data_IF_934103587262
#
_entry.id   IF_934103587262
#
_cell.length_a   1.000
_cell.length_b   1.000
_cell.length_c   1.000
_cell.angle_alpha   90.00
_cell.angle_beta   90.00
_cell.angle_gamma   90.00
#
_symmetry.space_group_name_H-M   'P 1'
#
loop_
_entity.id
_entity.type
_entity.pdbx_description
1 polymer ?
#
# COMPACT_ATOMS: atom_id res chain seq x y z
N UNK A 1 6.28 -15.87 -11.37
CA UNK A 1 4.19 -16.14 -11.20
C UNK A 1 4.53 -17.73 -10.54
N UNK A 2 4.05 -17.82 -9.27
CA UNK A 2 3.74 -19.00 -8.77
C UNK A 2 2.96 -20.49 -9.60
N UNK A 3 3.73 -21.22 -9.44
CA UNK A 3 3.28 -22.79 -10.64
C UNK A 3 1.66 -22.84 -10.38
N UNK A 4 1.24 -22.40 -9.23
CA UNK A 4 0.03 -23.56 -8.93
C UNK A 4 -1.24 -21.82 -8.99
N UNK A 5 -0.77 -20.63 -9.10
CA UNK A 5 -1.61 -19.66 -9.41
C UNK A 5 -2.86 -19.98 -10.74
N UNK A 6 -2.50 -20.50 -11.54
CA UNK A 6 -3.42 -20.70 -13.13
C UNK A 6 -4.29 -21.64 -11.83
N UNK A 7 -3.93 -22.24 -11.51
CA UNK A 7 -4.89 -23.78 -11.10
C UNK A 7 -5.78 -23.39 -9.90
N UNK A 8 -5.01 -22.29 -8.87
CA UNK A 8 -5.73 -21.67 -8.29
C UNK A 8 -6.92 -20.97 -8.31
N UNK A 9 -6.74 -20.34 -9.28
CA UNK A 9 -7.51 -19.01 -10.28
C UNK A 9 -8.49 -20.05 -10.49
N UNK A 10 -8.08 -20.78 -11.85
CA UNK A 10 -9.11 -22.12 -12.46
C UNK A 10 -10.53 -21.85 -11.14
N UNK A 11 -9.86 -22.79 -10.02
CA UNK A 11 -10.95 -23.38 -9.26
C UNK A 11 -11.55 -22.44 -8.76
N UNK A 12 -11.16 -21.04 -8.37
CA UNK A 12 -11.87 -19.98 -7.51
C UNK A 12 -13.32 -19.21 -8.62
N UNK A 13 -12.83 -19.01 -9.65
CA UNK A 13 -13.23 -18.11 -10.81
C UNK A 13 -14.89 -18.58 -11.14
N UNK A 14 -14.82 -19.69 -11.09
CA UNK A 14 -16.34 -20.45 -10.53
C UNK A 14 -17.59 -19.92 -9.80
N UNK A 15 -17.03 -19.40 -8.27
CA UNK A 15 -17.43 -18.46 -7.32
C UNK A 15 -17.21 -17.70 -6.60
N UNK A 16 -16.47 -16.52 -7.85
CA UNK A 16 -15.91 -15.65 -7.72
C UNK A 16 -15.77 -14.85 -8.53
N UNK A 17 -16.42 -13.36 -9.19
CA UNK A 17 -16.20 -12.66 -10.58
C UNK A 17 -14.68 -11.75 -10.51
N UNK A 18 -14.32 -11.63 -8.95
CA UNK A 18 -12.62 -11.53 -9.16
C UNK A 18 -12.23 -12.62 -8.26
N UNK A 19 -11.08 -12.73 -8.27
CA UNK A 19 -9.97 -13.55 -7.50
C UNK A 19 -8.50 -12.95 -7.41
N UNK A 20 -8.41 -12.11 -6.26
CA UNK A 20 -7.29 -11.11 -6.23
C UNK A 20 -5.96 -12.52 -5.21
N UNK A 21 -4.66 -12.82 -5.63
CA UNK A 21 -3.73 -13.91 -4.94
C UNK A 21 -3.08 -12.62 -3.99
N UNK A 22 -1.91 -12.86 -2.88
CA UNK A 22 -1.17 -12.10 -2.82
C UNK A 22 0.32 -11.50 -3.57
N UNK A 23 0.68 -10.35 -3.21
CA UNK A 23 2.15 -10.06 -4.47
C UNK A 23 3.02 -9.73 -3.56
N UNK A 24 4.00 -10.79 -3.43
CA UNK A 24 5.16 -10.46 -2.69
C UNK A 24 6.30 -9.72 -3.30
N UNK A 25 6.64 -8.51 -3.24
CA UNK A 25 7.83 -7.94 -3.64
C UNK A 25 9.18 -8.72 -3.26
N UNK A 26 10.13 -9.00 -4.50
CA UNK A 26 11.00 -9.51 -4.34
C UNK A 26 12.05 -8.86 -3.97
N UNK A 27 12.67 -9.05 -3.22
CA UNK A 27 14.21 -8.78 -2.33
C UNK A 27 14.90 -7.57 -3.45
N UNK A 28 15.25 -6.46 -2.88
CA UNK A 28 16.06 -5.74 -3.53
C UNK A 28 17.58 -5.75 -3.75
N UNK A 29 18.29 -5.62 -4.65
CA UNK A 29 19.40 -5.99 -5.21
C UNK A 29 20.75 -4.19 -4.89
N UNK A 30 21.79 -4.91 -5.44
CA UNK A 30 23.01 -3.56 -5.15
C UNK A 30 23.17 -3.45 -3.81
N UNK A 31 23.60 -1.84 -4.08
CA UNK A 31 23.96 -1.77 -2.19
C UNK A 31 22.61 -1.01 -1.29
N UNK A 32 23.55 -1.09 -0.21
CA UNK A 32 22.29 -1.08 1.25
C UNK A 32 21.38 -0.45 0.97
N UNK A 33 21.49 0.97 0.44
CA UNK A 33 20.26 1.87 0.50
C UNK A 33 19.13 1.35 -0.97
N UNK A 34 19.76 0.89 -1.74
CA UNK A 34 18.93 0.45 -2.92
C UNK A 34 18.40 -0.79 -2.55
N UNK A 35 18.67 -1.16 -1.59
CA UNK A 35 18.04 -2.57 -1.31
C UNK A 35 16.71 -1.96 -0.08
N UNK A 36 17.46 -1.56 0.64
CA UNK A 36 16.41 -0.79 1.29
C UNK A 36 15.57 0.40 1.21
N UNK A 37 15.13 0.78 0.07
CA UNK A 37 14.41 1.21 -0.94
C UNK A 37 13.37 0.08 -1.68
N UNK A 38 14.06 -1.10 -2.40
CA UNK A 38 12.80 -1.84 -2.77
C UNK A 38 12.28 -2.66 -1.76
N UNK A 39 13.27 -2.98 -0.33
CA UNK A 39 12.79 -3.91 -0.06
C UNK A 39 11.44 -3.20 1.46
N UNK A 40 11.40 -1.59 1.51
CA UNK A 40 10.30 -1.20 2.01
C UNK A 40 9.18 -1.43 1.64
N UNK A 41 8.80 -1.68 -0.28
CA UNK A 41 7.53 -2.29 -0.63
C UNK A 41 7.30 -3.97 0.25
N UNK A 42 8.31 -4.69 0.15
CA UNK A 42 8.15 -6.12 0.72
C UNK A 42 7.60 -6.17 2.21
N UNK A 43 8.17 -5.23 3.26
CA UNK A 43 7.83 -5.01 4.17
C UNK A 43 5.73 -4.54 4.36
N UNK A 44 5.93 -3.44 3.64
CA UNK A 44 4.18 -3.03 3.25
C UNK A 44 3.48 -3.88 2.79
N UNK A 45 3.69 -5.07 2.15
CA UNK A 45 3.25 -5.86 1.03
C UNK A 45 2.86 -6.73 1.85
N UNK A 46 3.59 -7.36 2.78
CA UNK A 46 4.04 -8.16 3.69
C UNK A 46 2.42 -7.78 5.27
N UNK A 47 2.55 -6.68 5.23
CA UNK A 47 1.26 -6.42 6.10
C UNK A 47 -0.44 -6.11 5.29
N UNK A 48 -0.10 -5.35 4.09
CA UNK A 48 -1.18 -5.38 3.04
C UNK A 48 -1.38 -6.54 3.14
N UNK A 49 -0.80 -7.42 1.89
CA UNK A 49 -1.42 -9.20 1.72
C UNK A 49 -1.41 -9.90 2.85
N UNK A 50 -0.48 -9.97 3.19
CA UNK A 50 -0.81 -10.90 4.95
C UNK A 50 -1.81 -10.56 5.72
N UNK A 51 -2.33 -9.26 6.07
CA UNK A 51 -2.99 -8.58 7.32
C UNK A 51 -4.48 -7.99 6.71
N UNK A 52 -4.10 -7.50 5.92
CA UNK A 52 -4.93 -6.07 5.54
C UNK A 52 -6.18 -6.38 4.89
N UNK A 53 -5.96 -7.01 3.04
CA UNK A 53 -6.84 -7.56 2.47
C UNK A 53 -7.56 -9.19 3.27
N UNK A 54 -6.97 -10.50 4.03
CA UNK A 54 -7.35 -10.73 4.70
C UNK A 54 -8.78 -10.58 5.70
N UNK A 55 -8.12 -9.60 6.50
CA UNK A 55 -9.23 -8.88 7.12
C UNK A 55 -10.35 -8.33 6.50
N UNK A 56 -9.99 -7.17 5.34
CA UNK A 56 -10.49 -6.86 4.76
C UNK A 56 -11.90 -7.69 3.59
N UNK A 57 -11.47 -8.95 3.11
CA UNK A 57 -12.38 -9.84 2.97
C UNK A 57 -13.24 -10.72 3.55
N UNK A 58 -12.32 -10.77 5.25
CA UNK A 58 -13.39 -11.50 6.41
C UNK A 58 -14.55 -10.79 6.41
N UNK A 59 -14.48 -9.23 6.45
CA UNK A 59 -15.47 -8.01 6.69
C UNK A 59 -16.50 -8.48 5.50
N UNK A 60 -16.28 -8.93 4.16
CA UNK A 60 -17.45 -8.66 2.86
C UNK A 60 -17.22 -7.88 2.64
N UNK A 61 -16.15 -6.89 2.95
CA UNK A 61 -15.84 -5.43 1.83
C UNK A 61 -15.18 -5.58 0.55
N UNK A 62 -15.07 -4.75 -0.06
CA UNK A 62 -15.31 -4.76 -1.55
C UNK A 62 -13.29 -4.83 -1.46
N UNK A 63 -13.10 -6.04 -2.44
CA UNK A 63 -11.23 -6.45 -2.58
C UNK A 63 -10.98 -5.88 -3.44
N UNK A 64 -9.98 -4.89 -3.67
CA UNK A 64 -9.36 -4.25 -4.65
C UNK A 64 -8.41 -5.01 -5.54
N UNK A 65 -8.49 -4.87 -7.02
CA UNK A 65 -7.31 -5.59 -7.43
C UNK A 65 -6.34 -4.61 -7.17
N UNK A 66 -4.72 -5.37 -7.44
CA UNK A 66 -3.42 -4.96 -7.36
C UNK A 66 -3.13 -5.01 -8.81
N UNK A 67 -3.81 -5.34 -9.97
CA UNK A 67 -3.28 -5.10 -11.44
C UNK A 67 -2.88 -6.02 -11.80
N UNK A 68 -1.94 -7.00 -10.95
CA UNK A 68 -1.26 -8.56 -11.22
C UNK A 68 -1.87 -9.64 -10.14
N UNK A 69 -1.22 -10.79 -10.15
CA UNK A 69 -2.00 -12.05 -9.35
C UNK A 69 -3.28 -11.41 -9.03
N UNK A 70 -4.44 -11.37 -10.14
CA UNK A 70 -5.79 -11.36 -10.52
C UNK A 70 -6.24 -12.02 -11.48
N UNK A 71 -7.62 -12.79 -11.52
CA UNK A 71 -8.12 -13.30 -12.41
C UNK A 71 -9.64 -12.69 -12.16
N UNK A 72 -10.28 -12.38 -13.53
CA UNK A 72 -11.53 -11.97 -13.55
C UNK A 72 -12.67 -12.72 -14.48
N UNK A 73 -13.25 -12.91 -13.79
CA UNK A 73 -15.19 -14.04 -14.82
C UNK A 73 -14.76 -13.16 -15.71
N UNK A 74 -15.21 -13.74 -17.22
CA UNK A 74 -15.26 -13.46 -18.34
C UNK A 74 -16.42 -12.59 -18.70
N UNK A 75 -17.38 -13.02 -18.12
CA UNK A 75 -19.05 -12.07 -18.52
C UNK A 75 -18.72 -10.57 -17.26
N UNK A 76 -18.42 -10.63 -16.34
CA UNK A 76 -18.11 -9.78 -14.96
C UNK A 76 -17.21 -8.76 -15.86
N UNK A 77 -15.89 -9.08 -16.38
CA UNK A 77 -15.41 -8.55 -16.86
C UNK A 77 -15.75 -8.04 -18.31
N UNK A 78 -16.54 -8.15 -19.32
CA UNK A 78 -17.41 -7.57 -19.56
C UNK A 78 -18.28 -6.71 -19.37
N UNK A 79 -19.44 -6.90 -18.46
CA UNK A 79 -20.15 -5.81 -17.98
C UNK A 79 -19.29 -5.07 -17.40
N UNK A 80 -18.11 -5.04 -17.20
CA UNK A 80 -17.01 -3.87 -16.53
C UNK A 80 -17.23 -2.70 -18.08
N UNK A 81 -17.07 -3.28 -18.56
CA UNK A 81 -17.00 -2.02 -20.29
C UNK A 81 -18.27 -2.03 -20.71
N UNK A 82 -18.61 -0.71 -19.71
CA UNK A 82 -19.84 0.22 -20.36
C UNK A 82 -19.83 0.35 -22.00
N UNK A 83 -18.72 0.63 -22.21
CA UNK A 83 -18.24 1.28 -23.64
C UNK A 83 -17.36 0.15 -24.19
N UNK A 84 -17.63 -0.67 -24.98
CA UNK A 84 -16.42 -1.50 -25.78
C UNK A 84 -15.65 -0.91 -26.32
N UNK A 85 -15.74 0.15 -26.69
CA UNK A 85 -14.27 1.11 -27.08
C UNK A 85 -13.82 1.38 -26.12
N UNK A 86 -13.77 1.48 -24.79
CA UNK A 86 -13.12 1.92 -23.96
C UNK A 86 -12.83 1.07 -23.29
N UNK A 87 -13.40 -0.24 -23.28
CA UNK A 87 -13.25 -1.50 -22.93
C UNK A 87 -13.30 -1.41 -20.71
N UNK A 88 -13.30 -2.47 -19.94
CA UNK A 88 -13.25 -2.98 -19.07
C UNK A 88 -12.55 -1.77 -17.65
N UNK A 89 -11.24 -0.96 -17.83
CA UNK A 89 -10.51 -0.13 -17.84
C UNK A 89 -10.37 1.20 -18.00
N UNK A 90 -11.05 1.93 -17.30
CA UNK A 90 -11.02 3.40 -17.36
C UNK A 90 -9.41 4.10 -17.98
N UNK A 91 -9.19 4.31 -18.58
CA UNK A 91 -8.03 5.11 -19.30
C UNK A 91 -7.74 6.13 -18.35
N UNK A 92 -8.32 7.36 -18.10
CA UNK A 92 -8.09 8.54 -17.53
C UNK A 92 -8.34 7.90 -15.91
N UNK A 93 -8.09 6.68 -15.30
CA UNK A 93 -7.82 6.09 -14.28
C UNK A 93 -6.41 6.10 -14.06
N UNK A 94 -5.92 6.66 -12.77
CA UNK A 94 -4.30 5.94 -12.44
C UNK A 94 -4.30 4.72 -11.43
N UNK A 95 -5.17 4.01 -11.57
CA UNK A 95 -5.46 2.66 -10.16
C UNK A 95 -6.52 2.55 -11.19
N UNK A 96 -6.80 1.86 -12.17
CA UNK A 96 -8.07 1.37 -13.08
C UNK A 96 -8.15 0.01 -12.74
N UNK A 97 -7.15 -1.00 -11.78
CA UNK A 97 -7.43 -2.40 -11.57
C UNK A 97 -8.18 -2.24 -10.27
N UNK A 98 -7.68 -0.89 -9.25
CA UNK A 98 -8.30 -0.56 -7.84
C UNK A 98 -9.50 -0.27 -8.26
N UNK A 99 -10.15 0.72 -8.96
CA UNK A 99 -11.50 0.84 -9.48
C UNK A 99 -12.12 -0.22 -9.78
N UNK A 100 -11.67 -0.90 -10.96
CA UNK A 100 -12.50 -2.32 -11.04
C UNK A 100 -12.59 -3.31 -10.15
N UNK A 101 -12.11 -3.41 -9.15
CA UNK A 101 -12.64 -4.52 -8.54
C UNK A 101 -12.96 -4.02 -7.21
N UNK A 102 -13.56 -2.49 -7.34
CA UNK A 102 -14.39 -1.81 -6.23
C UNK A 102 -16.18 -1.92 -7.27
N UNK A 103 -15.92 -1.45 -8.39
CA UNK A 103 -16.79 -1.92 -9.40
C UNK A 103 -17.70 -2.92 -9.77
N UNK A 104 -16.90 -3.82 -9.53
CA UNK A 104 -17.58 -5.44 -9.39
C UNK A 104 -18.72 -5.72 -8.19
N UNK A 105 -18.18 -5.28 -7.10
CA UNK A 105 -18.93 -5.15 -6.02
C UNK A 105 -19.79 -4.51 -6.30
N UNK A 106 -19.90 -3.17 -6.14
CA UNK A 106 -21.09 -2.04 -6.63
C UNK A 106 -21.84 -2.33 -7.57
N UNK A 107 -21.82 -3.62 -8.76
CA UNK A 107 -23.00 -4.18 -9.74
C UNK A 107 -23.24 -5.91 -8.91
N UNK A 108 -23.04 -5.55 -7.52
CA UNK A 108 -23.58 -7.22 -6.57
C UNK A 108 -22.46 -8.03 -7.13
N UNK A 109 -21.42 -7.83 -7.65
CA UNK A 109 -20.34 -9.10 -8.07
C UNK A 109 -19.72 -9.82 -6.58
N UNK A 110 -19.18 -11.00 -6.53
CA UNK A 110 -18.09 -11.63 -5.30
C UNK A 110 -16.65 -11.50 -6.01
N UNK A 111 -15.76 -11.06 -5.08
CA UNK A 111 -15.02 -10.86 -4.68
C UNK A 111 -13.92 -11.48 -3.73
N UNK A 112 -13.12 -11.86 -4.18
CA UNK A 112 -12.28 -12.78 -3.06
C UNK A 112 -10.50 -12.24 -3.17
N UNK A 113 -10.45 -12.33 -1.96
CA UNK A 113 -9.00 -12.01 -1.73
C UNK A 113 -8.64 -13.36 -0.96
N UNK A 114 -7.91 -14.35 -1.89
CA UNK A 114 -7.34 -15.96 -1.37
C UNK A 114 -5.54 -15.98 -1.30
N UNK A 115 -6.10 -16.13 -0.17
CA UNK A 115 -4.54 -17.19 0.61
C UNK A 115 -4.21 -18.30 1.00
N UNK A 116 -3.38 -19.01 -0.09
CA UNK A 116 -3.51 -20.15 0.11
C UNK A 116 -2.00 -20.77 -0.02
N UNK A 117 -1.50 -21.98 0.88
CA UNK A 117 -0.24 -22.32 0.15
C UNK A 117 -0.17 -23.91 -0.67
N UNK A 118 1.01 -23.62 -1.57
CA UNK A 118 1.28 -25.30 -2.01
C UNK A 118 1.67 -26.26 -1.20
N UNK A 119 1.91 -27.39 -1.74
CA UNK A 119 1.61 -28.56 -0.86
C UNK A 119 3.01 -28.42 -0.41
N UNK A 120 4.10 -27.45 -0.86
CA UNK A 120 5.32 -27.21 -0.01
C UNK A 120 5.47 -26.56 1.10
N UNK A 121 3.97 -26.15 1.38
CA UNK A 121 4.13 -24.73 2.32
C UNK A 121 4.05 -23.33 1.94
N UNK A 122 4.81 -22.90 0.78
CA UNK A 122 5.06 -21.66 -0.32
C UNK A 122 3.45 -20.86 -0.15
N UNK A 123 3.35 -19.97 0.33
CA UNK A 123 2.40 -19.24 -0.02
C UNK A 123 2.39 -18.75 -2.06
N UNK A 124 0.78 -19.36 -2.31
CA UNK A 124 0.51 -18.73 -3.71
C UNK A 124 0.85 -17.78 -3.96
N UNK A 125 1.63 -16.72 -4.99
CA UNK A 125 1.95 -15.16 -5.31
C UNK A 125 2.28 -14.95 -5.74
N UNK A 126 2.29 -13.84 -6.43
CA UNK A 126 2.95 -13.15 -7.70
C UNK A 126 4.07 -12.81 -7.04
N UNK A 127 5.32 -13.04 -7.55
CA UNK A 127 6.78 -11.92 -6.84
C UNK A 127 7.18 -10.87 -7.91
N UNK A 128 7.38 -10.27 -7.69
CA UNK A 128 8.05 -8.73 -8.85
C UNK A 128 8.67 -8.26 -8.25
N UNK A 129 9.43 -7.01 -8.95
CA UNK A 129 10.62 -6.22 -8.59
C UNK A 129 9.93 -5.00 -8.19
N UNK A 130 10.20 -4.03 -7.25
CA UNK A 130 9.76 -3.19 -7.09
C UNK A 130 10.50 -1.97 -6.99
N UNK A 131 11.00 -0.54 -7.58
CA UNK A 131 12.16 0.70 -7.29
C UNK A 131 12.31 0.05 -6.51
N UNK A 132 13.60 0.68 -6.83
CA UNK A 132 14.91 0.64 -5.98
C UNK A 132 15.75 2.33 -5.68
N UNK A 133 15.36 3.03 -6.34
CA UNK A 133 15.42 4.24 -5.94
C UNK A 133 14.29 5.09 -5.42
N UNK A 134 14.90 6.32 -4.90
CA UNK A 134 13.97 7.55 -4.14
C UNK A 134 13.15 7.58 -5.21
N UNK A 135 13.46 8.44 -6.00
CA UNK A 135 12.55 9.22 -7.23
C UNK A 135 11.28 8.17 -8.00
N UNK A 136 11.73 7.14 -8.23
CA UNK A 136 11.22 6.42 -8.89
C UNK A 136 10.03 5.65 -7.86
N UNK A 137 10.34 5.32 -6.54
CA UNK A 137 9.54 5.41 -5.65
C UNK A 137 8.43 6.07 -5.42
N UNK A 138 8.99 7.15 -5.18
CA UNK A 138 7.89 8.61 -5.00
C UNK A 138 6.45 8.43 -5.77
N UNK A 139 7.20 8.57 -7.52
CA UNK A 139 6.13 8.34 -8.36
C UNK A 139 5.24 7.87 -8.14
N UNK A 140 5.69 6.01 -8.16
CA UNK A 140 4.86 4.75 -8.38
C UNK A 140 3.92 5.44 -6.91
N UNK A 141 4.23 5.60 -5.63
CA UNK A 141 3.63 5.91 -4.60
C UNK A 141 2.54 7.08 -5.02
N UNK A 142 3.20 8.40 -5.69
CA UNK A 142 2.41 9.56 -5.50
C UNK A 142 1.33 9.08 -7.02
N UNK A 143 0.55 7.78 -7.95
CA UNK A 143 0.36 7.27 -8.49
C UNK A 143 -0.68 6.67 -7.70
N UNK A 144 -0.11 5.95 -7.19
CA UNK A 144 -1.27 5.13 -6.01
C UNK A 144 -2.26 6.08 -4.99
N UNK A 145 -1.85 7.22 -4.51
CA UNK A 145 -2.45 7.77 -3.54
C UNK A 145 -3.20 8.99 -4.15
N UNK A 146 -2.98 9.66 -5.32
CA UNK A 146 -3.65 10.01 -6.18
C UNK A 146 -5.18 9.37 -6.88
N UNK A 147 -4.77 8.60 -7.30
CA UNK A 147 -5.35 7.40 -7.97
C UNK A 147 -6.63 6.87 -6.54
N UNK A 148 -6.18 6.20 -5.55
CA UNK A 148 -7.10 5.98 -4.36
C UNK A 148 -7.49 7.06 -3.65
N UNK A 149 -6.54 7.94 -2.89
CA UNK A 149 -6.87 8.64 -1.92
C UNK A 149 -7.23 10.54 -2.40
N UNK A 150 -7.45 10.74 -3.43
CA UNK A 150 -7.83 12.17 -4.16
C UNK A 150 -9.00 11.92 -5.36
N UNK A 151 -8.55 11.45 -6.40
CA UNK A 151 -9.86 11.04 -7.44
C UNK A 151 -10.24 10.23 -6.99
N UNK A 152 -10.50 9.27 -6.35
CA UNK A 152 -10.97 7.94 -5.82
C UNK A 152 -12.07 8.48 -4.77
N UNK A 153 -12.06 9.80 -4.62
CA UNK A 153 -13.22 10.56 -3.90
C UNK A 153 -14.53 10.67 -4.88
N UNK A 154 -13.80 11.33 -5.86
CA UNK A 154 -14.89 11.67 -7.07
C UNK A 154 -15.51 10.76 -7.92
N UNK A 155 -14.56 9.52 -7.86
CA UNK A 155 -14.75 8.30 -8.81
C UNK A 155 -15.39 7.79 -8.49
N UNK A 156 -15.24 6.90 -7.15
CA UNK A 156 -15.93 5.85 -6.66
C UNK A 156 -16.47 6.22 -5.45
N UNK A 157 -16.64 7.62 -4.98
CA UNK A 157 -17.56 8.00 -3.79
C UNK A 157 -17.55 6.95 -2.74
N UNK A 158 -18.73 6.94 -1.51
CA UNK A 158 -19.20 6.37 -0.50
C UNK A 158 -20.05 5.81 -0.05
N UNK A 159 -19.97 4.77 -0.86
CA UNK A 159 -20.74 3.22 -1.08
C UNK A 159 -21.01 2.54 -0.67
N UNK A 160 -22.22 1.90 0.08
CA UNK A 160 -21.96 0.62 0.51
C UNK A 160 -22.39 0.40 1.94
N UNK A 161 -22.42 -0.64 2.68
CA UNK A 161 -22.71 -0.58 4.68
C UNK A 161 -21.17 -0.44 5.27
N UNK A 162 -21.18 -0.09 6.23
CA UNK A 162 -20.48 0.31 7.55
C UNK A 162 -18.79 -0.34 7.11
N UNK A 163 -18.96 -1.61 7.12
CA UNK A 163 -17.23 -2.38 6.69
C UNK A 163 -16.82 -1.46 5.01
N UNK A 164 -17.61 -1.11 4.02
CA UNK A 164 -17.33 -0.73 2.97
C UNK A 164 -16.39 0.43 3.63
N UNK A 165 -17.57 1.54 3.87
CA UNK A 165 -17.42 2.86 4.44
C UNK A 165 -15.82 2.95 5.28
N UNK A 166 -15.63 1.61 6.20
CA UNK A 166 -14.20 1.77 7.05
C UNK A 166 -13.39 1.77 5.92
N UNK A 167 -13.27 1.02 4.92
CA UNK A 167 -12.32 0.42 4.33
C UNK A 167 -11.78 1.19 3.15
N UNK A 168 -12.98 2.01 2.34
CA UNK A 168 -12.63 3.19 2.14
C UNK A 168 -11.99 4.29 2.59
N UNK A 169 -12.38 4.66 3.81
CA UNK A 169 -11.89 6.16 4.94
C UNK A 169 -10.35 5.35 5.24
N UNK A 170 -9.88 4.15 5.84
CA UNK A 170 -8.47 3.69 5.52
C UNK A 170 -7.75 3.61 4.65
N UNK A 171 -8.31 3.28 3.03
CA UNK A 171 -7.73 3.82 1.95
C UNK A 171 -7.02 4.95 1.42
N UNK A 172 -8.02 6.16 2.09
CA UNK A 172 -7.74 7.32 1.96
C UNK A 172 -7.75 8.31 2.70
N UNK A 173 -6.81 8.08 3.87
CA UNK A 173 -6.19 8.47 4.67
C UNK A 173 -4.55 8.54 4.62
N UNK A 174 -3.98 7.93 3.61
CA UNK A 174 -2.74 7.42 3.36
C UNK A 174 -1.90 9.40 3.26
N UNK A 175 -3.38 9.97 2.42
CA UNK A 175 -2.70 11.56 2.51
C UNK A 175 -2.58 12.16 3.82
N UNK A 176 -3.48 12.12 4.82
CA UNK A 176 -3.26 12.55 6.26
C UNK A 176 -2.43 12.09 7.07
N UNK A 177 -2.57 10.86 6.64
CA UNK A 177 -1.46 10.22 7.44
C UNK A 177 0.14 10.71 7.33
N UNK A 178 0.23 10.78 5.99
CA UNK A 178 1.70 11.89 5.92
C UNK A 178 1.91 13.07 6.12
N UNK A 179 0.96 14.07 6.38
CA UNK A 179 0.98 14.86 7.14
C UNK A 179 1.22 14.88 8.44
N UNK A 180 1.12 14.16 9.03
CA UNK A 180 0.83 13.85 10.43
C UNK A 180 1.84 13.61 11.14
N UNK A 181 2.66 12.46 10.01
CA UNK A 181 3.84 12.08 9.80
C UNK A 181 5.08 12.80 9.98
N UNK A 182 4.50 13.98 8.68
CA UNK A 182 5.35 15.54 8.52
C UNK A 182 6.03 15.86 9.93
N UNK A 183 4.64 16.40 9.94
CA UNK A 183 4.22 17.11 11.50
C UNK A 183 5.43 16.60 12.03
N UNK A 184 5.19 15.40 12.78
CA UNK A 184 5.69 14.46 13.66
C UNK A 184 7.69 14.52 13.36
N UNK A 185 7.88 14.38 12.32
CA UNK A 185 9.68 14.39 12.30
C UNK A 185 10.16 15.86 11.91
N UNK A 186 9.09 16.79 11.80
CA UNK A 186 9.33 18.02 12.26
C UNK A 186 9.43 18.50 13.73
N UNK A 187 8.66 18.07 14.48
CA UNK A 187 8.47 18.29 15.91
C UNK A 187 9.75 17.56 16.08
N UNK A 188 10.30 16.72 16.00
CA UNK A 188 11.27 15.72 16.23
C UNK A 188 12.55 16.77 16.36
N UNK A 189 12.78 16.86 14.65
CA UNK A 189 13.97 18.11 14.93
C UNK A 189 14.15 19.29 15.30
N UNK A 190 12.79 19.79 15.62
CA UNK A 190 12.33 21.24 16.28
C UNK A 190 12.88 20.93 18.35
N UNK A 191 12.60 19.76 18.64
CA UNK A 191 13.12 19.36 19.65
C UNK A 191 14.53 18.92 19.90
N UNK A 192 15.08 18.09 18.29
CA UNK A 192 16.45 18.48 18.98
C UNK A 192 17.25 19.31 18.93
N UNK A 193 16.69 20.71 18.10
CA UNK A 193 17.00 21.63 17.90
C UNK A 193 17.35 22.88 19.14
N UNK A 194 16.26 22.52 19.66
CA UNK A 194 16.07 23.04 21.27
C UNK A 194 16.58 22.35 22.21
N UNK A 195 17.33 21.38 22.31
CA UNK A 195 17.88 20.42 23.01
C UNK A 195 19.62 20.56 23.26
N UNK A 196 19.84 20.58 21.94
CA UNK A 196 21.18 21.19 21.79
C UNK A 196 21.35 22.95 22.22
N UNK A 197 20.16 23.52 22.16
CA UNK A 197 20.40 25.19 22.42
C UNK A 197 19.95 24.75 23.80
N UNK A 198 19.89 24.20 24.45
CA UNK A 198 19.40 24.43 26.16
C UNK A 198 20.90 23.88 26.48
N UNK A 199 22.03 22.79 26.07
CA UNK A 199 23.35 23.28 26.12
C UNK A 199 24.06 24.57 26.77
N UNK A 200 23.44 25.42 25.71
CA UNK A 200 24.74 26.85 25.56
C UNK A 200 23.63 28.11 26.14
N UNK A 201 22.00 28.03 26.57
CA UNK A 201 21.21 28.78 27.24
C UNK A 201 20.31 28.39 27.61
N UNK A 202 19.86 28.83 29.08
CA UNK A 202 18.33 28.66 29.62
C UNK A 202 17.22 28.55 28.61
N UNK A 203 16.79 27.34 28.50
CA UNK A 203 15.39 27.14 27.74
C UNK A 203 14.71 26.97 28.78
N UNK A 204 13.34 27.82 28.67
CA UNK A 204 12.14 27.74 30.18
C UNK A 204 11.94 26.01 29.53
N UNK A 205 11.71 25.50 30.49
CA UNK A 205 11.41 23.56 30.93
C UNK A 205 9.44 23.98 30.59
N UNK A 206 8.90 23.86 29.71
CA UNK A 206 7.59 23.87 29.30
C UNK A 206 6.98 22.14 30.36
N UNK A 207 6.61 21.96 31.09
CA UNK A 207 5.98 20.55 31.78
C UNK A 207 4.81 19.78 31.35
N UNK A 208 4.65 18.67 30.74
CA UNK A 208 4.22 17.80 30.25
C UNK A 208 2.63 17.69 31.24
N UNK A 209 1.53 17.94 30.95
CA UNK A 209 0.25 17.83 31.51
C UNK A 209 0.39 16.31 31.86
N UNK A 210 -0.58 16.12 32.86
CA UNK A 210 -0.64 14.46 32.98
C UNK A 210 -1.26 13.76 31.73
N UNK A 211 -2.20 14.89 30.91
CA UNK A 211 -3.16 14.19 30.18
C UNK A 211 -2.05 13.86 28.75
N UNK A 212 -1.37 15.09 28.39
CA UNK A 212 -0.34 14.88 27.42
C UNK A 212 0.53 13.41 27.91
N UNK A 213 1.21 13.22 29.01
CA UNK A 213 1.75 12.53 28.81
C UNK A 213 1.41 11.30 28.91
N UNK A 214 -0.06 10.95 29.39
CA UNK A 214 -1.10 9.62 29.29
C UNK A 214 -1.27 9.23 27.63
N UNK A 215 -1.13 10.23 27.00
CA UNK A 215 -1.49 10.41 25.37
C UNK A 215 -0.23 9.92 24.42
N UNK A 216 0.77 10.32 25.55
CA UNK A 216 2.14 9.67 24.83
C UNK A 216 2.40 8.63 24.99
N UNK A 217 1.98 7.99 25.97
CA UNK A 217 2.74 6.56 26.39
C UNK A 217 1.43 5.62 25.54
N UNK A 218 0.54 5.90 25.30
CA UNK A 218 -0.49 5.85 24.46
C UNK A 218 -0.46 5.41 22.95
N UNK A 219 0.19 6.62 22.24
CA UNK A 219 1.22 6.66 21.43
C UNK A 219 2.74 5.59 21.34
N UNK A 220 2.80 5.62 22.18
CA UNK A 220 4.36 4.75 22.02
C UNK A 220 3.63 3.22 22.16
N UNK A 221 2.48 2.87 22.65
CA UNK A 221 1.90 1.96 22.94
C UNK A 221 1.66 1.94 21.56
N UNK A 222 1.04 2.40 20.56
CA UNK A 222 0.37 2.16 19.09
C UNK A 222 1.69 2.19 18.58
N UNK A 223 2.70 2.65 18.96
CA UNK A 223 3.73 2.88 17.57
C UNK A 223 4.35 1.44 17.84
N UNK A 224 4.97 0.79 18.99
CA UNK A 224 5.34 -0.59 19.40
C UNK A 224 4.67 -1.59 18.60
N UNK A 225 3.29 -1.46 19.16
CA UNK A 225 2.62 -2.64 18.13
C UNK A 225 2.21 -2.61 16.80
N UNK A 226 1.90 -1.40 16.11
CA UNK A 226 2.82 -1.65 14.55
C UNK A 226 3.85 -1.84 14.45
N UNK A 227 5.32 -1.52 14.96
CA UNK A 227 6.54 -2.17 14.81
C UNK A 227 6.40 -3.48 15.37
N UNK A 228 5.57 -4.26 15.71
CA UNK A 228 6.02 -5.41 16.44
C UNK A 228 4.47 -6.22 15.12
N UNK A 229 3.64 -6.07 14.71
CA UNK A 229 3.17 -6.30 13.69
C UNK A 229 3.45 -6.44 12.29
N UNK A 230 4.26 -5.21 11.65
CA UNK A 230 5.69 -5.08 10.96
C UNK A 230 6.50 -6.52 11.00
N UNK A 231 7.22 -6.34 12.15
CA UNK A 231 8.17 -7.51 12.73
C UNK A 231 7.76 -8.89 12.19
N UNK A 232 6.85 -9.28 12.53
CA UNK A 232 5.61 -9.94 12.62
C UNK A 232 5.46 -10.87 11.05
N UNK A 233 4.96 -10.13 10.37
CA UNK A 233 4.28 -10.01 8.78
C UNK A 233 5.70 -10.34 7.97
N UNK A 234 6.51 -9.62 7.97
CA UNK A 234 7.41 -9.62 7.32
C UNK A 234 8.21 -10.65 7.62
N UNK A 235 8.59 -11.13 9.11
CA UNK A 235 9.31 -12.70 9.34
C UNK A 235 8.62 -13.51 8.83
N UNK A 236 7.11 -13.68 8.89
CA UNK A 236 6.29 -15.04 8.18
C UNK A 236 6.79 -14.56 6.59
N UNK A 237 6.92 -13.47 5.57
CA UNK A 237 6.97 -13.37 4.59
C UNK A 237 8.61 -13.60 3.95
N UNK A 238 9.16 -13.31 4.99
CA UNK A 238 11.22 -12.84 4.20
C UNK A 238 12.14 -13.51 5.20
N UNK A 239 11.60 -14.52 6.29
CA UNK A 239 12.49 -14.96 7.31
C UNK A 239 12.87 -13.83 8.01
N UNK A 240 13.36 -14.12 9.68
CA UNK A 240 14.16 -13.29 10.65
C UNK A 240 14.64 -11.98 10.57
N UNK A 241 15.77 -12.22 9.83
CA UNK A 241 16.44 -11.13 9.11
C UNK A 241 16.16 -10.44 8.57
N UNK A 242 14.83 -10.17 7.77
CA UNK A 242 14.06 -8.91 6.84
C UNK A 242 13.69 -8.44 7.82
N UNK A 243 12.35 -9.25 8.79
CA UNK A 243 11.70 -8.78 10.07
C UNK A 243 12.57 -8.06 11.06
N UNK A 244 13.73 -8.11 11.38
CA UNK A 244 14.62 -7.32 12.10
C UNK A 244 14.72 -6.01 11.43
N UNK A 245 14.82 -6.06 10.15
CA UNK A 245 15.74 -5.06 9.14
C UNK A 245 13.66 -4.29 8.74
N UNK A 246 12.79 -4.57 8.68
CA UNK A 246 11.91 -4.23 8.18
C UNK A 246 11.24 -3.17 9.59
N UNK A 247 12.35 -3.08 10.42
CA UNK A 247 12.25 -2.10 11.87
C UNK A 247 12.21 -0.94 11.49
N UNK A 248 13.55 -0.77 11.52
CA UNK A 248 14.15 -0.09 10.78
C UNK A 248 14.51 0.89 9.44
N UNK A 249 13.61 0.29 8.96
CA UNK A 249 13.36 0.39 7.65
C UNK A 249 12.03 1.37 7.20
N UNK A 250 10.86 1.14 8.43
CA UNK A 250 10.05 2.02 8.56
C UNK A 250 10.21 3.41 8.18
N UNK A 251 11.72 3.96 9.13
CA UNK A 251 11.87 5.28 8.28
C UNK A 251 11.86 6.20 6.89
N UNK A 252 12.97 5.05 6.15
CA UNK A 252 12.52 5.05 5.15
C UNK A 252 11.14 5.04 4.21
N UNK A 253 10.12 4.15 5.10
CA UNK A 253 9.06 4.48 4.37
C UNK A 253 7.89 5.44 4.36
N UNK A 254 8.72 5.92 5.65
CA UNK A 254 7.93 6.67 6.32
C UNK A 254 8.48 7.77 5.37
N UNK A 255 9.98 8.56 5.26
CA UNK A 255 10.77 9.57 4.12
C UNK A 255 10.05 9.42 2.73
N UNK A 256 9.98 8.27 2.25
CA UNK A 256 9.48 8.10 1.00
C UNK A 256 7.86 8.49 0.88
N UNK A 257 7.00 8.51 1.58
CA UNK A 257 5.60 8.29 2.11
C UNK A 257 5.46 9.89 2.20
N UNK A 258 6.06 10.48 3.15
CA UNK A 258 5.78 11.81 2.77
C UNK A 258 6.09 12.83 1.72
N UNK A 259 6.81 12.06 0.81
CA UNK A 259 7.57 12.63 -0.57
C UNK A 259 6.51 12.51 -1.25
N UNK A 260 5.48 11.26 -1.33
CA UNK A 260 5.24 10.46 -2.56
C UNK A 260 3.60 11.31 -2.24
N UNK A 261 3.56 11.87 -0.88
CA UNK A 261 2.73 12.35 -0.41
C UNK A 261 2.03 13.43 -1.32
N UNK A 262 3.46 14.47 -0.69
CA UNK A 262 3.52 15.86 -0.72
C UNK A 262 3.30 15.62 -2.86
N UNK A 263 4.47 15.29 -3.30
CA UNK A 263 3.85 14.91 -5.11
C UNK A 263 2.69 14.80 -5.48
N UNK A 264 1.88 14.03 -4.68
CA UNK A 264 0.59 13.12 -5.20
C UNK A 264 -0.33 14.79 -4.96
N UNK A 265 -0.39 15.74 -4.17
CA UNK A 265 -0.95 16.65 -3.93
C UNK A 265 -0.87 17.79 -4.44
N UNK A 266 0.08 18.42 -5.09
CA UNK A 266 0.82 19.00 -6.23
C UNK A 266 0.61 18.62 -7.07
N UNK A 267 0.19 17.38 -7.73
CA UNK A 267 -0.24 16.98 -9.35
C UNK A 267 -1.51 16.88 -9.28
N UNK A 268 -2.31 16.40 -8.25
CA UNK A 268 -3.96 17.04 -8.43
C UNK A 268 -4.08 17.99 -7.88
N UNK A 269 -3.63 19.23 -7.61
CA UNK A 269 -3.69 20.52 -7.62
C UNK A 269 -3.56 21.54 -8.72
N UNK A 270 -3.02 20.54 -9.26
CA UNK A 270 -2.56 20.77 -10.98
C UNK A 270 -3.58 20.39 -11.79
N UNK A 271 -4.10 19.72 -12.13
CA UNK A 271 -5.51 18.44 -12.43
C UNK A 271 -6.57 19.28 -12.19
N UNK A 272 -6.55 19.91 -11.28
CA UNK A 272 -7.73 20.38 -10.95
C UNK A 272 -7.87 21.68 -11.28
N UNK A 273 -6.66 22.62 -11.62
CA UNK A 273 -6.34 23.40 -12.77
C UNK A 273 -6.33 23.53 -14.07
N UNK A 274 -6.78 22.21 -14.43
CA UNK A 274 -7.23 21.80 -16.19
C UNK A 274 -5.95 21.17 -16.33
N UNK A 275 -4.80 20.91 -15.96
CA UNK A 275 -3.75 19.55 -16.64
C UNK A 275 -4.13 18.50 -16.62
N UNK A 276 -3.64 17.80 -17.40
CA UNK A 276 -3.93 16.25 -17.33
C UNK A 276 -3.06 15.22 -16.32
N UNK A 277 -3.63 14.48 -15.54
CA UNK A 277 -2.64 13.74 -14.77
C UNK A 277 -1.83 12.79 -16.01
N UNK A 278 -0.74 13.16 -16.45
CA UNK A 278 0.42 11.50 -17.18
C UNK A 278 0.37 10.47 -16.08
N UNK A 279 0.14 9.44 -16.74
CA UNK A 279 0.73 8.32 -16.10
C UNK A 279 2.16 8.47 -16.87
N UNK A 280 3.09 8.47 -15.80
CA UNK A 280 4.19 8.10 -15.66
C UNK A 280 4.58 6.14 -15.16
N UNK A 281 4.51 5.30 -16.29
CA UNK A 281 4.63 3.86 -16.17
C UNK A 281 5.81 3.84 -15.35
N UNK A 282 5.56 2.51 -14.73
CA UNK A 282 6.98 2.27 -13.25
C UNK A 282 7.19 1.06 -14.69
N UNK A 283 8.80 1.45 -14.58
CA UNK A 283 9.62 0.70 -15.14
C UNK A 283 9.79 -0.74 -14.04
N UNK A 284 9.24 -1.94 -15.30
CA UNK A 284 9.33 -3.31 -14.68
C UNK A 284 10.57 -3.67 -14.79
N UNK A 285 11.21 -4.43 -13.60
CA UNK A 285 12.26 -5.46 -14.03
C UNK A 285 12.41 -7.15 -13.64
N UNK A 286 12.52 -7.45 -15.14
CA UNK A 286 12.15 -9.28 -15.10
C UNK A 286 12.93 -10.23 -13.81
N UNK A 287 12.85 -10.89 -13.42
CA UNK A 287 13.72 -11.53 -12.40
C UNK A 287 14.28 -12.68 -13.73
N UNK A 288 15.49 -12.89 -12.76
CA UNK A 288 16.21 -13.66 -14.14
C UNK A 288 16.39 -15.27 -13.20
N UNK A 289 15.96 -16.27 -14.45
CA UNK A 289 15.06 -17.35 -14.08
C UNK A 289 16.72 -18.15 -13.55
N UNK A 290 17.79 -18.13 -13.56
CA UNK A 290 19.24 -18.51 -13.52
C UNK A 290 19.38 -18.67 -11.61
N UNK A 291 19.24 -17.15 -11.31
CA UNK A 291 19.79 -16.29 -9.97
C UNK A 291 18.73 -15.90 -8.72
N UNK A 292 17.17 -15.80 -9.66
CA UNK A 292 16.40 -15.69 -9.25
C UNK A 292 15.99 -16.40 -8.46
N UNK A 293 15.16 -16.61 -7.06
CA UNK A 293 14.04 -17.98 -6.30
C UNK A 293 12.74 -17.57 -6.60
#
# INVERSE_FOLDING_TARGET
MHADEIRLFDFMIDRFDLVQLPVLPLRGRGGWWRRAIADHYGDEFAESHGKLLSVREALGASVPSAGVACAFERDMLAALALDEAAGPFDPGSLTEDYEAGLRIRDMGGRSAFVRMRDARGDVIATREFFPDSVDAAVRQKARWTIGIALAGWDRLGWRGGPAEFWMRLRDRRAVLAALVLFAAYLTLLLLAALALLALVMPVPGRPLTPLMTALLWFNLFLMLWRMAMRFLFVTRAYGLRAGLGAVPRTLIANYIGILAARRAIFLYLRSLGGQPLRWDKTQHRFPDLKTDP
#
